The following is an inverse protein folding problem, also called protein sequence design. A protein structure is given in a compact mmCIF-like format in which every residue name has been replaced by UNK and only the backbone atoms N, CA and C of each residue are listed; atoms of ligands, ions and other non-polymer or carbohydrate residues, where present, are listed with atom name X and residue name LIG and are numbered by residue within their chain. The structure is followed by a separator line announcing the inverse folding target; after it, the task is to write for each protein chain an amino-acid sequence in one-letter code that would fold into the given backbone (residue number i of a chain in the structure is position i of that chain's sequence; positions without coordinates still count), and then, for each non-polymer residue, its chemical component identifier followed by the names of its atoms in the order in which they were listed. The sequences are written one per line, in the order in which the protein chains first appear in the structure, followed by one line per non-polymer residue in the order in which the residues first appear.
data_IF_509262490198
#
_entry.id   IF_509262490198
#
_cell.length_a   1.000
_cell.length_b   1.000
_cell.length_c   1.000
_cell.angle_alpha   90.00
_cell.angle_beta   90.00
_cell.angle_gamma   90.00
#
_symmetry.space_group_name_H-M   'P 1'
#
loop_
_entity.id
_entity.type
_entity.pdbx_description
1 polymer ?
#
# COMPACT_ATOMS: atom_id res chain seq x y z
N UNK A 1 4.11 -9.38 0.92
CA UNK A 1 3.93 -10.51 -0.17
C UNK A 1 2.97 -11.02 0.67
N UNK A 2 1.74 -10.94 -0.37
CA UNK A 2 0.15 -11.21 0.33
C UNK A 2 -0.57 -12.91 -0.60
N UNK A 3 -0.99 -13.68 -0.13
CA UNK A 3 -1.55 -14.46 -0.57
C UNK A 3 -3.20 -14.40 -1.26
N UNK A 4 -3.16 -13.93 -2.28
CA UNK A 4 -4.67 -13.44 -3.01
C UNK A 4 -5.48 -14.50 -2.26
N UNK A 5 -7.15 -14.10 -2.51
CA UNK A 5 -8.12 -15.04 -2.47
C UNK A 5 -7.98 -15.81 -3.56
N UNK A 6 -8.35 -16.79 -3.67
CA UNK A 6 -8.21 -17.64 -4.93
C UNK A 6 -9.70 -18.84 -5.22
N UNK A 7 -9.78 -19.11 -6.70
CA UNK A 7 -10.78 -20.30 -6.67
C UNK A 7 -9.99 -21.27 -8.03
N UNK A 8 -10.08 -22.02 -8.00
CA UNK A 8 -9.77 -23.19 -9.01
C UNK A 8 -10.79 -23.90 -9.73
N UNK A 9 -11.42 -24.14 -10.58
CA UNK A 9 -12.00 -25.22 -11.15
C UNK A 9 -11.82 -25.73 -12.26
N UNK A 10 -12.27 -26.53 -13.38
CA UNK A 10 -11.56 -27.32 -13.77
C UNK A 10 -12.41 -27.92 -14.72
N UNK A 11 -12.25 -28.54 -15.90
CA UNK A 11 -12.92 -28.94 -17.44
C UNK A 11 -12.06 -30.13 -17.56
N UNK A 12 -12.68 -31.34 -18.43
CA UNK A 12 -12.10 -32.10 -19.05
C UNK A 12 -10.73 -31.70 -19.52
N UNK A 13 -10.70 -30.93 -20.48
CA UNK A 13 -9.20 -30.19 -20.51
C UNK A 13 -8.12 -29.49 -19.87
N UNK A 14 -8.86 -28.57 -19.26
CA UNK A 14 -8.35 -27.06 -18.78
C UNK A 14 -8.60 -27.22 -17.02
N UNK A 15 -7.53 -26.09 -16.54
CA UNK A 15 -7.74 -25.83 -15.13
C UNK A 15 -8.01 -24.13 -14.94
N UNK A 16 -8.93 -24.01 -14.21
CA UNK A 16 -8.89 -22.18 -14.27
C UNK A 16 -8.84 -21.77 -13.04
N UNK A 17 -7.56 -20.85 -12.93
CA UNK A 17 -7.31 -20.39 -11.28
C UNK A 17 -7.64 -19.04 -11.64
N UNK A 18 -8.82 -18.68 -11.04
CA UNK A 18 -8.96 -17.16 -10.84
C UNK A 18 -8.61 -16.84 -9.53
N UNK A 19 -7.64 -15.53 -9.83
CA UNK A 19 -6.97 -14.61 -8.31
C UNK A 19 -7.71 -13.50 -8.31
N UNK A 20 -7.76 -12.94 -7.24
CA UNK A 20 -8.78 -11.52 -6.77
C UNK A 20 -7.39 -10.64 -6.39
N UNK A 21 -7.02 -9.89 -7.47
CA UNK A 21 -6.15 -9.09 -7.06
C UNK A 21 -6.78 -7.41 -7.23
N UNK A 22 -7.25 -6.93 -6.32
CA UNK A 22 -7.98 -5.94 -6.50
C UNK A 22 -6.33 -4.55 -6.46
N UNK A 23 -6.62 -3.58 -7.28
CA UNK A 23 -6.07 -2.45 -7.32
C UNK A 23 -4.56 -2.39 -7.95
N UNK A 24 -4.61 -3.87 -8.69
CA UNK A 24 -3.16 -3.65 -9.46
C UNK A 24 -2.92 -3.11 -10.67
N UNK A 25 -1.95 -2.75 -11.08
CA UNK A 25 -1.42 -2.73 -13.07
C UNK A 25 -0.56 -4.19 -13.19
N UNK A 26 -1.30 -4.56 -14.36
CA UNK A 26 -0.84 -5.75 -14.90
C UNK A 26 0.68 -5.76 -15.91
N UNK A 27 1.41 -4.68 -15.34
CA UNK A 27 2.27 -4.79 -16.40
C UNK A 27 3.58 -5.46 -15.75
N UNK A 28 3.86 -6.14 -14.61
CA UNK A 28 4.83 -6.99 -14.51
C UNK A 28 3.92 -8.73 -13.76
N UNK A 29 3.26 -9.17 -14.35
CA UNK A 29 2.91 -10.49 -14.12
C UNK A 29 3.53 -11.36 -14.44
N UNK A 30 4.01 -12.69 -13.49
CA UNK A 30 5.18 -13.58 -13.30
C UNK A 30 4.47 -14.94 -13.28
N UNK A 31 4.38 -16.13 -14.50
CA UNK A 31 3.52 -17.20 -14.32
C UNK A 31 4.88 -17.84 -13.88
N UNK A 32 4.75 -19.23 -13.32
CA UNK A 32 5.75 -20.47 -13.79
C UNK A 32 4.49 -21.56 -13.32
N UNK A 33 5.03 -22.54 -14.57
CA UNK A 33 4.03 -23.84 -14.52
C UNK A 33 4.88 -24.99 -14.52
N UNK A 34 5.25 -26.21 -13.84
CA UNK A 34 6.00 -27.18 -13.65
C UNK A 34 5.35 -28.24 -13.18
N UNK A 35 5.32 -28.94 -13.68
CA UNK A 35 4.68 -30.37 -13.05
C UNK A 35 3.12 -30.08 -12.55
N UNK A 36 3.00 -30.60 -11.46
CA UNK A 36 2.34 -30.02 -9.98
C UNK A 36 2.03 -29.00 -9.62
N UNK A 37 2.85 -28.24 -10.09
CA UNK A 37 3.42 -26.61 -9.13
C UNK A 37 2.90 -25.21 -10.23
N UNK A 38 1.78 -24.64 -9.59
CA UNK A 38 1.67 -23.23 -10.52
C UNK A 38 2.14 -22.27 -9.32
N UNK A 39 2.78 -21.16 -9.58
CA UNK A 39 3.27 -19.94 -9.05
C UNK A 39 2.80 -18.97 -10.14
N UNK A 40 2.36 -17.67 -9.16
CA UNK A 40 2.12 -16.85 -9.60
C UNK A 40 2.23 -15.21 -8.83
N UNK A 41 2.69 -14.84 -9.56
CA UNK A 41 3.68 -13.42 -8.79
C UNK A 41 3.34 -11.97 -9.50
N UNK A 42 2.75 -11.44 -8.32
CA UNK A 42 2.64 -10.00 -9.12
C UNK A 42 2.33 -8.97 -7.62
N UNK A 43 3.63 -8.19 -7.80
CA UNK A 43 3.63 -7.25 -6.57
C UNK A 43 2.26 -6.54 -6.36
N UNK A 44 2.18 -6.77 -4.92
CA UNK A 44 1.79 -7.61 -3.66
C UNK A 44 2.18 -9.05 -3.79
N UNK A 45 0.98 -9.52 -4.77
CA UNK A 45 0.56 -11.11 -4.40
C UNK A 45 1.43 -12.30 -4.90
N UNK A 46 1.66 -12.52 -4.38
CA UNK A 46 2.45 -14.28 -4.34
C UNK A 46 0.99 -15.54 -3.90
N UNK A 47 0.88 -16.07 -4.96
CA UNK A 47 0.16 -17.48 -5.27
C UNK A 47 1.52 -18.66 -5.39
N UNK A 48 1.27 -19.94 -4.65
CA UNK A 48 1.96 -21.10 -5.10
C UNK A 48 0.39 -22.17 -4.81
N UNK A 49 0.33 -22.83 -5.59
CA UNK A 49 -0.64 -24.11 -5.67
C UNK A 49 0.07 -25.18 -6.34
N UNK A 50 0.24 -26.50 -5.44
CA UNK A 50 0.35 -27.70 -5.15
C UNK A 50 -0.97 -28.58 -5.83
N UNK A 51 -0.80 -28.61 -7.21
CA UNK A 51 -2.02 -29.38 -7.95
C UNK A 51 -2.18 -30.72 -7.65
N UNK A 52 -3.21 -31.27 -7.63
CA UNK A 52 -3.16 -32.49 -7.34
C UNK A 52 -2.44 -33.98 -8.72
N UNK A 53 -2.79 -32.69 -10.06
CA UNK A 53 -2.28 -33.50 -11.07
C UNK A 53 -0.72 -32.95 -11.58
N UNK A 54 -0.66 -33.44 -13.10
CA UNK A 54 0.21 -32.32 -13.70
C UNK A 54 -0.31 -31.52 -14.89
N UNK A 55 -0.04 -30.53 -14.93
CA UNK A 55 -0.40 -29.23 -15.75
C UNK A 55 0.82 -28.73 -16.48
N UNK A 56 0.45 -28.30 -17.57
CA UNK A 56 1.53 -27.78 -18.67
C UNK A 56 1.28 -26.84 -19.09
N UNK A 57 2.04 -25.72 -19.22
CA UNK A 57 2.02 -24.24 -19.90
C UNK A 57 2.22 -24.31 -21.40
N UNK A 58 1.26 -24.99 -22.24
CA UNK A 58 1.26 -24.80 -24.12
C UNK A 58 0.50 -23.55 -24.64
N UNK A 59 0.89 -23.43 -25.74
CA UNK A 59 0.34 -22.43 -26.66
C UNK A 59 -0.75 -22.21 -26.27
N UNK A 60 -2.05 -22.29 -25.74
CA UNK A 60 -3.25 -22.60 -25.66
C UNK A 60 -3.71 -22.16 -24.01
N UNK A 61 -2.69 -21.77 -23.17
CA UNK A 61 -2.72 -21.47 -22.28
C UNK A 61 -3.19 -19.55 -22.21
N UNK A 62 -4.13 -19.20 -21.25
CA UNK A 62 -4.31 -18.09 -21.13
C UNK A 62 -4.43 -17.45 -20.12
N UNK A 63 -3.88 -16.32 -20.10
CA UNK A 63 -4.36 -15.09 -18.58
C UNK A 63 -4.82 -13.96 -19.19
N UNK A 64 -6.07 -13.45 -18.50
CA UNK A 64 -6.97 -12.41 -18.74
C UNK A 64 -6.95 -11.71 -17.30
N UNK A 65 -7.11 -10.39 -17.64
CA UNK A 65 -6.95 -9.61 -16.48
C UNK A 65 -8.78 -9.32 -16.72
N UNK A 66 -9.30 -9.07 -15.56
CA UNK A 66 -10.74 -7.86 -15.59
C UNK A 66 -10.46 -6.67 -14.90
N UNK A 67 -10.04 -5.90 -15.36
CA UNK A 67 -9.89 -4.25 -14.34
C UNK A 67 -10.74 -4.03 -13.56
N UNK A 68 -12.25 -4.32 -13.85
CA UNK A 68 -13.79 -4.02 -12.92
C UNK A 68 -13.62 -4.65 -12.11
N UNK A 69 -13.31 -6.49 -12.17
CA UNK A 69 -13.77 -7.11 -11.01
C UNK A 69 -12.43 -7.15 -10.07
N UNK A 70 -11.61 -6.59 -10.62
CA UNK A 70 -9.92 -7.07 -10.06
C UNK A 70 -9.59 -8.12 -9.77
N UNK A 71 -9.79 -9.30 -11.03
CA UNK A 71 -9.53 -10.21 -10.85
C UNK A 71 -8.64 -11.06 -12.14
N UNK A 72 -7.76 -11.96 -12.01
CA UNK A 72 -6.89 -12.45 -13.03
C UNK A 72 -7.28 -13.61 -13.15
N UNK A 73 -7.51 -14.08 -14.48
CA UNK A 73 -8.19 -15.73 -14.85
C UNK A 73 -7.16 -16.47 -15.76
N UNK A 74 -6.90 -17.29 -15.18
CA UNK A 74 -6.12 -18.16 -15.64
C UNK A 74 -6.13 -19.21 -16.46
N UNK A 75 -5.73 -19.86 -17.29
CA UNK A 75 -6.16 -21.33 -17.97
C UNK A 75 -5.05 -21.98 -18.39
N UNK A 76 -4.79 -23.21 -17.95
CA UNK A 76 -3.98 -24.20 -17.95
C UNK A 76 -4.04 -25.47 -18.19
N UNK A 77 -3.56 -25.97 -19.09
CA UNK A 77 -3.59 -27.23 -20.00
C UNK A 77 -3.15 -28.11 -18.99
N UNK A 78 -4.26 -29.72 -18.61
CA UNK A 78 -3.80 -30.31 -17.88
C UNK A 78 -2.73 -31.23 -19.23
N UNK A 79 -1.94 -32.13 -18.40
CA UNK A 79 -0.86 -33.01 -19.26
C UNK A 79 -1.98 -34.27 -19.64
N UNK A 80 -2.71 -34.99 -18.45
CA UNK A 80 -3.34 -36.00 -19.05
C UNK A 80 -4.95 -35.66 -19.33
N UNK A 81 -5.39 -35.35 -20.37
CA UNK A 81 -6.91 -34.97 -20.97
C UNK A 81 -7.70 -35.92 -20.28
N UNK A 82 -8.74 -35.48 -19.86
CA UNK A 82 -9.76 -36.21 -19.03
C UNK A 82 -9.73 -36.60 -17.38
N UNK A 83 -8.65 -36.47 -17.06
CA UNK A 83 -8.49 -36.66 -15.95
C UNK A 83 -9.29 -35.57 -14.67
N UNK A 84 -9.56 -35.91 -14.00
CA UNK A 84 -10.08 -35.39 -12.86
C UNK A 84 -9.42 -34.92 -11.68
N UNK A 85 -8.92 -33.85 -11.39
CA UNK A 85 -8.43 -33.37 -10.25
C UNK A 85 -9.36 -33.34 -8.70
N UNK A 86 -9.14 -34.31 -8.42
CA UNK A 86 -9.47 -34.12 -6.50
C UNK A 86 -9.51 -32.96 -5.81
N UNK A 87 -10.43 -32.53 -4.98
CA UNK A 87 -9.87 -31.85 -3.71
C UNK A 87 -9.60 -30.62 -4.38
N UNK A 88 -9.75 -29.62 -5.32
CA UNK A 88 -9.64 -28.35 -6.19
C UNK A 88 -10.58 -27.34 -5.11
N UNK A 89 -11.45 -27.62 -4.33
CA UNK A 89 -12.71 -26.73 -3.53
C UNK A 89 -11.44 -26.74 -1.94
N UNK A 90 -10.53 -27.71 -1.59
CA UNK A 90 -9.47 -27.57 -0.24
C UNK A 90 -8.52 -26.88 -0.46
N UNK A 91 -8.72 -25.58 -0.53
CA UNK A 91 -7.97 -24.24 -0.68
C UNK A 91 -6.63 -24.34 0.17
N UNK A 92 -7.14 -24.95 1.31
CA UNK A 92 -5.33 -25.21 2.42
C UNK A 92 -4.64 -26.34 1.81
N UNK A 93 -5.11 -27.05 1.53
CA UNK A 93 -4.44 -28.26 0.74
C UNK A 93 -3.95 -28.06 -0.78
N UNK A 94 -4.34 -27.21 -1.48
CA UNK A 94 -3.35 -26.46 -2.78
C UNK A 94 -2.43 -25.69 -1.81
N UNK A 95 -2.14 -25.09 -0.92
CA UNK A 95 -1.48 -24.36 -0.43
C UNK A 95 -0.54 -25.01 0.19
N UNK A 96 -0.83 -26.24 0.70
CA UNK A 96 0.28 -26.72 1.74
C UNK A 96 1.28 -27.54 0.52
N UNK A 97 2.71 -27.13 1.78
CA UNK A 97 4.39 -27.33 1.22
C UNK A 97 4.60 -29.17 1.13
N UNK A 98 5.57 -29.31 0.13
CA UNK A 98 5.54 -30.50 -0.17
C UNK A 98 6.41 -30.70 0.93
N UNK A 99 5.84 -32.52 2.06
CA UNK A 99 5.73 -32.83 3.28
C UNK A 99 5.28 -32.73 4.52
N UNK A 100 4.13 -31.57 4.43
CA UNK A 100 3.36 -31.35 5.15
C UNK A 100 1.85 -32.62 5.16
N UNK A 101 2.31 -33.66 5.68
CA UNK A 101 1.23 -34.74 6.24
C UNK A 101 0.74 -33.96 7.41
N UNK A 102 -0.05 -33.92 7.17
CA UNK A 102 -1.23 -33.53 8.76
C UNK A 102 -0.19 -34.21 10.11
N UNK A 103 0.20 -33.16 10.83
CA UNK A 103 1.11 -33.49 11.82
C UNK A 103 0.53 -34.94 12.56
N UNK A 104 1.29 -36.07 12.48
CA UNK A 104 1.22 -37.16 13.13
C UNK A 104 2.25 -36.50 14.39
N UNK A 105 1.12 -37.28 15.43
CA UNK A 105 1.87 -36.68 16.59
C UNK A 105 3.04 -37.17 17.28
N UNK A 106 4.07 -36.71 16.81
CA UNK A 106 5.41 -37.15 16.80
C UNK A 106 5.51 -37.13 18.80
N UNK A 107 5.11 -39.04 19.14
CA UNK A 107 5.20 -38.97 20.16
C UNK A 107 7.46 -38.75 21.36
N UNK A 108 7.12 -38.76 22.04
CA UNK A 108 8.15 -37.70 22.75
C UNK A 108 9.37 -38.79 22.72
N UNK A 109 10.35 -38.60 21.99
CA UNK A 109 11.42 -39.80 21.85
C UNK A 109 12.40 -39.16 23.15
N UNK A 110 12.50 -39.78 24.07
CA UNK A 110 13.51 -39.95 24.86
C UNK A 110 14.97 -40.00 24.17
N UNK A 111 15.81 -39.29 24.74
CA UNK A 111 17.03 -38.77 23.38
C UNK A 111 17.87 -39.87 25.05
N UNK A 112 19.02 -40.94 24.48
CA UNK A 112 19.73 -41.26 25.44
C UNK A 112 21.11 -41.01 25.32
N UNK A 113 21.82 -40.35 25.45
CA UNK A 113 23.00 -39.57 26.07
C UNK A 113 24.10 -40.92 25.52
N UNK A 114 24.69 -41.05 24.75
CA UNK A 114 25.76 -41.77 24.64
C UNK A 114 25.68 -43.02 23.01
N UNK A 115 26.39 -42.67 21.66
CA UNK A 115 26.70 -43.34 20.82
C UNK A 115 27.92 -42.10 19.78
N UNK A 116 28.53 -42.61 20.14
CA UNK A 116 29.69 -41.89 18.78
C UNK A 116 29.46 -42.16 17.22
N UNK A 117 28.65 -41.14 16.39
CA UNK A 117 28.85 -41.18 15.06
C UNK A 117 29.56 -40.32 14.26
N UNK A 118 29.72 -40.49 13.19
CA UNK A 118 29.91 -39.75 11.87
C UNK A 118 29.07 -38.43 11.40
N UNK A 119 30.18 -37.79 10.85
CA UNK A 119 29.15 -36.46 10.58
C UNK A 119 28.59 -36.82 9.00
N UNK A 120 27.64 -37.46 9.00
CA UNK A 120 26.58 -38.20 7.36
C UNK A 120 25.28 -37.21 7.98
N UNK A 121 24.87 -36.29 9.10
CA UNK A 121 23.60 -36.28 9.48
C UNK A 121 23.41 -34.92 8.82
N UNK A 122 24.21 -34.37 8.92
CA UNK A 122 24.24 -32.65 8.50
C UNK A 122 23.85 -31.94 6.91
N UNK A 123 24.25 -33.27 6.26
CA UNK A 123 23.19 -32.87 4.59
C UNK A 123 22.15 -33.42 4.59
N UNK A 124 21.56 -34.92 5.38
CA UNK A 124 20.52 -35.52 5.02
C UNK A 124 19.36 -34.09 5.74
N UNK A 125 19.55 -33.50 6.79
CA UNK A 125 18.83 -32.58 7.27
C UNK A 125 18.36 -31.25 6.59
N UNK A 126 19.49 -30.88 5.60
CA UNK A 126 19.60 -29.96 4.75
C UNK A 126 18.74 -30.15 3.63
N UNK A 127 18.79 -31.78 3.16
CA UNK A 127 17.97 -32.11 2.10
C UNK A 127 16.20 -31.88 2.42
N UNK A 128 16.35 -32.43 3.88
CA UNK A 128 14.73 -32.30 3.94
C UNK A 128 14.32 -30.93 4.59
N UNK A 129 15.33 -29.95 4.75
CA UNK A 129 14.89 -28.70 4.80
C UNK A 129 13.94 -28.18 4.09
N UNK A 130 12.48 -27.74 4.34
CA UNK A 130 11.67 -27.21 3.64
C UNK A 130 11.70 -25.62 3.44
N UNK A 131 12.30 -25.66 2.43
CA UNK A 131 12.75 -23.73 2.37
C UNK A 131 11.68 -23.27 1.83
N UNK A 132 10.16 -23.78 1.41
CA UNK A 132 9.42 -22.79 0.94
C UNK A 132 8.55 -22.52 2.39
N UNK A 133 8.11 -20.91 2.19
CA UNK A 133 7.60 -20.00 3.00
C UNK A 133 5.68 -20.28 3.28
N UNK A 134 5.32 -20.78 4.03
CA UNK A 134 4.08 -20.72 4.47
C UNK A 134 3.07 -19.41 4.00
N UNK A 135 1.85 -19.86 3.44
CA UNK A 135 1.08 -19.43 2.68
C UNK A 135 0.11 -19.36 3.92
N UNK A 136 -1.16 -18.59 4.26
CA UNK A 136 -1.79 -18.20 5.19
C UNK A 136 -3.23 -17.40 4.71
N UNK A 137 -4.21 -17.83 4.10
CA UNK A 137 -5.35 -17.43 3.35
C UNK A 137 -5.45 -15.77 4.15
N UNK A 138 -5.70 -14.49 4.24
CA UNK A 138 -6.14 -13.47 5.09
C UNK A 138 -7.76 -14.23 5.64
N UNK A 139 -7.36 -13.79 7.33
CA UNK A 139 -8.27 -14.47 8.14
C UNK A 139 -9.23 -13.58 7.95
N UNK A 140 -10.68 -13.35 7.92
CA UNK A 140 -11.60 -12.42 7.65
C UNK A 140 -11.79 -11.88 9.08
N UNK A 141 -11.41 -12.01 10.38
CA UNK A 141 -11.75 -11.69 11.40
C UNK A 141 -10.72 -10.43 11.92
N UNK A 142 -9.62 -9.79 10.97
CA UNK A 142 -9.09 -8.55 10.97
C UNK A 142 -9.68 -7.62 10.86
N UNK A 143 -11.17 -7.27 10.34
CA UNK A 143 -11.90 -6.35 9.47
C UNK A 143 -12.27 -5.36 10.69
N UNK A 144 -12.45 -5.13 11.89
CA UNK A 144 -12.89 -4.34 12.68
C UNK A 144 -11.96 -3.56 14.02
N UNK A 145 -11.02 -3.33 13.52
CA UNK A 145 -10.30 -2.08 13.97
C UNK A 145 -9.80 -1.11 12.81
N UNK A 146 -10.73 -0.39 12.17
CA UNK A 146 -10.36 0.20 10.96
C UNK A 146 -10.71 1.88 11.30
N UNK A 147 -9.10 2.54 11.82
CA UNK A 147 -8.74 3.49 12.14
C UNK A 147 -9.33 4.46 10.87
N UNK A 148 -10.56 5.39 10.96
CA UNK A 148 -10.72 5.96 10.22
C UNK A 148 -10.03 7.31 9.72
N UNK A 149 -9.74 8.03 8.64
CA UNK A 149 -9.07 9.31 8.43
C UNK A 149 -9.28 9.56 7.31
N UNK A 150 -8.54 11.02 6.84
CA UNK A 150 -8.53 11.62 5.75
C UNK A 150 -9.78 12.72 5.45
N UNK A 151 -10.31 13.14 4.46
CA UNK A 151 -11.52 13.91 4.17
C UNK A 151 -12.76 13.48 5.10
N UNK A 152 -12.98 14.22 5.72
CA UNK A 152 -14.48 13.69 6.90
C UNK A 152 -14.34 12.69 7.13
N UNK A 153 -13.35 11.57 7.81
CA UNK A 153 -13.14 10.76 8.27
C UNK A 153 -13.84 9.15 7.63
N UNK A 154 -14.23 9.06 5.68
CA UNK A 154 -14.58 8.62 5.32
C UNK A 154 -13.45 7.83 4.63
N UNK A 155 -12.14 7.77 5.17
CA UNK A 155 -10.88 6.34 4.43
C UNK A 155 -10.18 5.92 5.63
N UNK A 156 -10.55 4.69 4.94
CA UNK A 156 -9.56 3.48 5.78
C UNK A 156 -9.00 2.76 4.52
N UNK A 157 -7.91 1.38 5.42
CA UNK A 157 -7.46 0.57 4.63
C UNK A 157 -6.11 0.73 3.22
N UNK A 158 -6.20 2.22 3.02
CA UNK A 158 -5.35 2.37 2.08
C UNK A 158 -3.94 2.28 2.58
N UNK A 159 -3.86 2.75 3.72
CA UNK A 159 -1.92 2.50 5.05
C UNK A 159 -2.17 1.00 5.40
N UNK A 160 -3.05 0.12 4.88
CA UNK A 160 -2.78 -1.63 5.10
C UNK A 160 -1.28 -1.64 5.04
N UNK A 161 -1.08 -1.19 3.80
CA UNK A 161 0.14 -1.78 3.00
C UNK A 161 1.46 -1.27 2.72
N UNK A 162 1.34 0.48 3.40
CA UNK A 162 2.19 1.05 3.74
C UNK A 162 3.71 0.75 3.71
N UNK A 163 3.67 0.26 4.48
CA UNK A 163 5.10 -0.15 4.56
C UNK A 163 5.72 -1.10 3.10
N UNK A 164 5.23 -1.54 2.19
CA UNK A 164 5.21 -2.36 1.15
C UNK A 164 4.92 -0.62 -0.25
N UNK A 165 5.01 0.27 -0.08
CA UNK A 165 4.86 1.65 -0.91
C UNK A 165 5.90 1.99 -0.14
N UNK A 166 6.97 2.93 -0.67
CA UNK A 166 7.51 4.19 -0.47
C UNK A 166 6.70 5.47 0.03
N UNK A 167 6.22 5.16 0.75
CA UNK A 167 5.12 6.71 1.46
C UNK A 167 6.04 7.44 2.19
N UNK A 168 7.24 8.55 1.80
CA UNK A 168 7.59 9.22 2.35
C UNK A 168 7.35 10.38 3.40
N UNK A 169 6.09 10.76 2.57
CA UNK A 169 5.46 12.01 3.58
C UNK A 169 4.87 10.99 5.04
N UNK A 170 4.13 10.29 5.31
CA UNK A 170 3.35 9.76 6.01
C UNK A 170 4.12 9.77 7.21
N UNK A 171 4.53 10.00 8.58
CA UNK A 171 5.23 10.10 9.55
C UNK A 171 4.42 8.91 10.45
N UNK A 172 3.05 8.36 10.32
CA UNK A 172 2.61 7.69 11.30
C UNK A 172 2.87 5.88 10.74
N UNK A 173 3.59 5.36 11.58
CA UNK A 173 4.01 3.61 11.23
C UNK A 173 2.53 3.17 11.06
N UNK A 174 1.74 3.37 11.83
CA UNK A 174 0.00 2.61 11.96
C UNK A 174 -0.65 3.16 12.01
N UNK A 175 -1.24 3.79 10.63
CA UNK A 175 -2.48 4.21 10.38
C UNK A 175 -3.52 4.03 10.53
N UNK A 176 -4.04 2.75 10.54
CA UNK A 176 -4.89 1.45 10.46
C UNK A 176 -5.32 1.67 11.78
N UNK A 177 -4.90 1.61 12.95
CA UNK A 177 -4.72 0.87 14.62
C UNK A 177 -4.32 2.43 15.02
N UNK A 178 -4.56 3.58 14.38
CA UNK A 178 -4.53 5.20 15.56
C UNK A 178 -5.57 5.28 15.49
N UNK A 179 -5.98 6.34 16.50
CA UNK A 179 -6.72 7.30 16.62
C UNK A 179 -6.66 8.94 16.09
N UNK A 180 -7.42 9.74 16.59
CA UNK A 180 -7.18 11.21 16.37
C UNK A 180 -5.95 11.74 17.24
N UNK A 181 -6.38 11.06 18.41
CA UNK A 181 -5.51 11.35 19.71
C UNK A 181 -4.32 11.12 19.66
N UNK A 182 -3.93 9.84 19.49
CA UNK A 182 -2.37 9.16 19.59
C UNK A 182 -1.74 9.15 18.21
N UNK A 183 -2.36 9.99 17.15
CA UNK A 183 -1.95 10.36 16.02
C UNK A 183 -0.96 12.22 16.32
N UNK A 184 -2.09 12.79 17.02
CA UNK A 184 -1.69 13.91 17.53
C UNK A 184 -0.50 13.94 18.42
N UNK A 185 -0.24 12.92 19.59
CA UNK A 185 1.32 12.77 20.21
C UNK A 185 1.75 12.15 19.77
N UNK A 186 1.78 11.16 19.15
CA UNK A 186 3.18 10.76 17.55
C UNK A 186 3.12 12.04 17.36
N UNK A 187 2.85 12.81 16.30
CA UNK A 187 3.33 13.77 15.39
C UNK A 187 4.04 15.03 16.78
N UNK A 188 3.74 15.40 18.03
CA UNK A 188 4.21 16.29 18.50
C UNK A 188 5.83 15.43 18.82
N UNK A 189 5.82 14.26 19.55
CA UNK A 189 6.92 13.91 19.50
C UNK A 189 7.93 13.19 18.70
N UNK A 190 7.40 13.25 17.17
CA UNK A 190 8.46 13.03 16.29
C UNK A 190 8.67 14.71 16.09
N UNK A 191 7.91 15.86 16.05
CA UNK A 191 8.40 17.01 15.75
C UNK A 191 9.24 17.48 16.43
N UNK A 192 9.35 17.35 18.31
CA UNK A 192 9.82 17.47 18.99
C UNK A 192 11.77 16.71 18.75
N UNK A 193 11.27 15.72 18.44
CA UNK A 193 12.72 14.60 18.19
C UNK A 193 13.02 15.15 16.70
N UNK A 194 12.62 15.41 15.59
CA UNK A 194 13.15 15.90 14.35
C UNK A 194 13.43 17.23 14.70
N UNK A 195 13.53 18.08 15.44
CA UNK A 195 13.96 19.51 15.84
C UNK A 195 14.92 19.83 15.95
N UNK A 196 16.15 19.96 14.96
CA UNK A 196 17.60 20.48 15.05
C UNK A 196 17.82 21.71 15.21
N UNK A 197 18.45 22.38 17.04
CA UNK A 197 18.67 23.05 17.40
C UNK A 197 19.64 23.82 16.93
N UNK A 198 20.88 23.35 16.26
CA UNK A 198 22.31 23.66 15.68
C UNK A 198 21.79 24.00 14.22
N UNK A 199 20.85 23.96 13.28
CA UNK A 199 20.16 23.59 12.20
C UNK A 199 19.61 25.22 12.29
N UNK A 200 18.69 24.80 13.46
CA UNK A 200 17.47 26.56 13.43
C UNK A 200 18.30 27.46 13.45
N UNK A 201 19.69 27.13 14.61
CA UNK A 201 20.59 28.81 14.63
C UNK A 201 21.45 28.83 13.75
N UNK A 202 22.05 28.06 12.90
CA UNK A 202 22.38 28.03 11.78
C UNK A 202 21.73 29.66 10.76
N UNK A 203 20.24 28.59 10.33
CA UNK A 203 19.59 29.60 9.48
C UNK A 203 19.03 30.99 10.29
N UNK A 204 19.31 30.75 11.74
CA UNK A 204 18.41 32.60 11.78
C UNK A 204 20.30 33.04 12.10
N UNK A 205 21.07 32.71 11.90
CA UNK A 205 22.52 34.05 11.96
C UNK A 205 23.03 33.95 10.66
N UNK A 206 22.55 33.10 9.87
CA UNK A 206 22.85 32.86 8.06
C UNK A 206 21.16 33.32 7.49
N UNK A 207 20.56 34.15 7.62
CA UNK A 207 19.08 34.35 7.05
C UNK A 207 19.33 34.78 5.88
N UNK A 208 20.68 34.99 4.83
CA UNK A 208 20.05 36.03 3.22
C UNK A 208 19.05 34.98 2.80
N UNK A 209 19.08 33.50 2.88
CA UNK A 209 17.83 32.86 1.36
C UNK A 209 16.96 33.38 1.84
N UNK A 210 16.34 33.12 3.57
CA UNK A 210 15.41 33.23 4.13
C UNK A 210 14.84 34.91 4.03
N UNK A 211 15.80 35.89 3.65
CA UNK A 211 15.12 37.54 3.42
C UNK A 211 15.06 37.45 1.95
N UNK A 212 15.83 36.38 1.33
CA UNK A 212 15.35 36.83 -0.17
C UNK A 212 13.66 36.11 -0.33
N UNK A 213 13.80 34.90 0.02
CA UNK A 213 11.96 34.50 -0.40
C UNK A 213 11.15 35.47 0.68
N UNK A 214 11.59 36.04 1.79
CA UNK A 214 10.56 37.15 2.58
C UNK A 214 10.24 37.86 1.83
N UNK A 215 11.38 38.54 0.63
CA UNK A 215 10.87 39.41 -0.25
C UNK A 215 9.99 39.25 -1.39
N UNK A 216 9.92 38.23 -1.66
CA UNK A 216 9.13 37.32 -2.83
C UNK A 216 7.83 37.37 -2.63
N UNK A 217 7.09 38.39 -3.75
CA UNK A 217 6.13 38.82 -3.65
C UNK A 217 4.85 37.99 -4.71
N UNK A 218 3.79 37.38 -3.69
CA UNK A 218 3.30 35.99 -4.96
C UNK A 218 2.44 36.81 -5.65
N UNK A 219 1.61 36.41 -7.15
CA UNK A 219 0.31 36.66 -7.49
C UNK A 219 -0.59 37.22 -6.80
N UNK A 220 -1.24 36.19 -5.44
CA UNK A 220 -2.21 36.39 -4.85
C UNK A 220 -2.05 37.39 -4.19
N UNK A 221 -1.01 37.77 -3.61
CA UNK A 221 -0.67 38.99 -2.49
C UNK A 221 -0.80 40.34 -3.52
N UNK A 222 -0.29 40.12 -4.79
CA UNK A 222 -0.53 41.58 -5.52
C UNK A 222 -2.13 41.60 -5.72
N UNK A 223 -2.87 40.51 -6.28
CA UNK A 223 -4.47 40.47 -6.73
C UNK A 223 -5.08 40.97 -5.45
N UNK A 224 -4.46 40.31 -3.75
CA UNK A 224 -4.98 41.23 -2.89
C UNK A 224 -5.18 42.75 -2.73
N UNK A 225 -4.14 42.81 -3.15
CA UNK A 225 -3.88 44.49 -3.09
C UNK A 225 -5.01 45.19 -4.05
N UNK A 226 -5.04 44.42 -5.25
CA UNK A 226 -5.95 45.31 -6.05
C UNK A 226 -7.43 45.07 -5.78
N UNK A 227 -7.80 43.86 -5.45
CA UNK A 227 -8.82 43.81 -4.58
C UNK A 227 -9.75 44.64 -3.36
N UNK A 228 -8.34 45.30 -2.72
CA UNK A 228 -8.49 45.69 -1.47
C UNK A 228 -8.89 47.16 -2.14
N UNK A 229 -7.66 47.72 -3.29
CA UNK A 229 -8.21 49.11 -3.34
C UNK A 229 -9.56 49.37 -4.53
N UNK A 230 -9.81 48.67 -5.48
CA UNK A 230 -10.20 48.35 -6.72
C UNK A 230 -12.27 47.59 -6.27
N UNK A 231 -12.31 46.71 -5.75
CA UNK A 231 -13.30 46.03 -5.24
C UNK A 231 -13.53 44.78 -6.11
N UNK A 232 -12.73 44.72 -7.13
CA UNK A 232 -12.88 43.75 -8.16
C UNK A 232 -11.54 42.70 -8.09
N UNK A 233 -11.56 41.68 -8.15
CA UNK A 233 -10.87 40.38 -8.36
C UNK A 233 -10.46 39.56 -9.72
N UNK A 234 -9.62 39.66 -10.57
CA UNK A 234 -9.69 38.99 -12.01
C UNK A 234 -9.14 37.70 -12.16
N UNK A 235 -9.14 36.93 -10.68
CA UNK A 235 -8.50 35.96 -10.77
C UNK A 235 -9.65 34.92 -11.46
N UNK A 236 -9.16 34.30 -12.63
CA UNK A 236 -9.65 34.09 -13.41
C UNK A 236 -8.63 32.49 -13.82
N UNK A 237 -9.61 31.35 -13.36
CA UNK A 237 -8.53 30.37 -13.75
C UNK A 237 -7.93 29.86 -15.09
N UNK A 238 -6.79 29.42 -14.96
CA UNK A 238 -6.10 29.35 -16.17
C UNK A 238 -6.69 27.83 -17.08
N UNK A 239 -7.06 27.74 -18.16
CA UNK A 239 -7.06 26.55 -19.15
C UNK A 239 -6.36 25.13 -18.44
N UNK A 240 -5.77 25.21 -17.77
CA UNK A 240 -5.11 23.96 -17.04
C UNK A 240 -6.00 24.24 -15.81
N UNK A 241 -5.94 24.47 -15.15
CA UNK A 241 -7.00 24.56 -13.96
C UNK A 241 -8.41 24.40 -14.41
N UNK A 242 -8.70 24.70 -14.87
CA UNK A 242 -9.90 24.57 -15.82
C UNK A 242 -10.11 23.10 -16.09
N UNK A 243 -9.35 22.52 -16.61
CA UNK A 243 -9.03 21.19 -17.16
C UNK A 243 -9.08 19.92 -15.65
N UNK A 244 -8.59 20.66 -15.08
CA UNK A 244 -7.99 19.87 -13.46
C UNK A 244 -9.32 19.87 -12.93
N UNK A 245 -10.20 21.27 -12.55
CA UNK A 245 -11.18 21.00 -12.33
C UNK A 245 -12.82 20.26 -12.77
N UNK A 246 -12.72 20.39 -14.03
CA UNK A 246 -13.52 18.90 -15.09
C UNK A 246 -13.05 17.44 -14.47
N UNK A 247 -11.93 17.48 -13.72
CA UNK A 247 -11.38 15.53 -13.37
C UNK A 247 -12.05 15.32 -12.34
N UNK A 248 -12.31 16.54 -11.07
CA UNK A 248 -12.59 16.06 -10.18
C UNK A 248 -14.36 15.53 -10.33
N UNK A 249 -14.48 14.51 -9.43
CA UNK A 249 -15.29 13.63 -9.25
C UNK A 249 -17.12 14.59 -8.64
N UNK A 250 -17.77 14.37 -9.41
CA UNK A 250 -19.31 15.27 -9.50
C UNK A 250 -19.64 14.79 -8.15
N UNK A 251 -19.44 14.55 -6.70
CA UNK A 251 -19.86 13.85 -5.46
C UNK A 251 -20.35 14.84 -4.49
N UNK A 252 -22.17 14.91 -4.64
CA UNK A 252 -22.82 15.71 -3.26
C UNK A 252 -22.36 15.26 -2.06
N UNK A 253 -21.72 15.94 -1.16
CA UNK A 253 -21.26 15.49 0.50
C UNK A 253 -21.85 15.59 1.62
N UNK A 254 -22.14 15.07 2.60
CA UNK A 254 -22.71 15.51 3.50
C UNK A 254 -21.78 15.13 5.03
N UNK A 255 -21.52 16.41 4.85
CA UNK A 255 -20.32 17.00 5.66
C UNK A 255 -20.70 16.95 7.65
N UNK A 256 -19.98 16.20 8.14
CA UNK A 256 -20.42 15.90 9.32
C UNK A 256 -20.23 17.06 10.14
N UNK A 257 -18.44 17.73 10.07
CA UNK A 257 -17.97 18.88 10.52
C UNK A 257 -17.14 19.79 9.71
N UNK A 258 -18.12 20.62 9.16
CA UNK A 258 -17.30 21.76 8.51
C UNK A 258 -16.18 22.57 9.52
N UNK A 259 -16.52 22.71 10.53
CA UNK A 259 -15.46 23.39 11.25
C UNK A 259 -13.56 22.93 11.29
N UNK A 260 -13.76 21.46 11.00
CA UNK A 260 -12.55 20.46 11.11
C UNK A 260 -12.30 20.43 9.76
N UNK A 261 -12.81 20.56 8.82
CA UNK A 261 -12.52 20.76 7.34
C UNK A 261 -12.19 22.15 7.12
N UNK A 262 -12.58 23.30 7.38
CA UNK A 262 -11.93 24.32 7.26
C UNK A 262 -10.80 24.89 8.23
N UNK A 263 -10.16 23.93 9.04
CA UNK A 263 -9.23 24.21 9.53
C UNK A 263 -8.44 22.94 8.87
N UNK A 264 -8.45 21.89 8.38
CA UNK A 264 -7.30 20.81 7.18
C UNK A 264 -7.62 22.06 6.31
N UNK A 265 -8.09 22.99 5.57
CA UNK A 265 -7.86 23.69 4.70
C UNK A 265 -6.65 24.87 5.11
N UNK A 266 -6.71 25.42 6.35
CA UNK A 266 -5.88 26.24 6.26
C UNK A 266 -4.62 25.76 6.48
N UNK A 267 -4.43 24.63 6.84
CA UNK A 267 -3.25 24.04 7.27
C UNK A 267 -2.68 23.17 5.78
N UNK A 268 -3.34 23.00 4.81
CA UNK A 268 -2.99 22.89 3.79
C UNK A 268 -2.74 24.42 2.91
N UNK A 269 -3.21 25.46 2.86
CA UNK A 269 -2.78 26.52 2.45
C UNK A 269 -1.68 27.27 2.94
N UNK A 270 -1.37 26.95 3.97
CA UNK A 270 -0.04 27.43 4.80
C UNK A 270 1.15 26.93 3.91
N UNK A 271 1.19 25.55 4.14
CA UNK A 271 1.96 24.33 3.68
C UNK A 271 2.52 24.78 1.83
N UNK A 272 1.00 24.87 1.03
CA UNK A 272 0.93 25.49 -0.26
C UNK A 272 1.66 26.73 -0.26
N UNK A 273 1.26 27.70 0.38
CA UNK A 273 1.85 28.90 0.76
C UNK A 273 3.63 29.09 1.34
N UNK A 274 3.95 28.25 2.00
CA UNK A 274 5.44 28.28 2.26
C UNK A 274 6.44 27.24 0.78
N UNK A 275 5.56 26.24 0.67
CA UNK A 275 6.31 26.02 -0.43
C UNK A 275 6.04 26.88 -1.81
N UNK A 276 5.02 27.47 -2.38
CA UNK A 276 4.98 28.70 -3.18
C UNK A 276 6.00 29.54 -3.30
N UNK A 277 6.58 30.14 -2.16
CA UNK A 277 7.54 31.28 -1.46
C UNK A 277 8.99 30.60 -1.76
N UNK A 278 9.12 29.35 -1.06
CA UNK A 278 10.38 28.97 -1.39
C UNK A 278 10.51 28.90 -3.04
N UNK A 279 9.64 28.30 -3.52
CA UNK A 279 10.04 27.85 -4.96
C UNK A 279 9.58 28.84 -6.22
N UNK A 280 9.32 29.94 -5.89
CA UNK A 280 9.22 31.48 -6.28
C UNK A 280 8.06 31.21 -7.53
N UNK A 281 7.33 30.33 -7.29
CA UNK A 281 5.90 29.73 -7.95
C UNK A 281 5.92 28.70 -8.79
N UNK A 282 7.65 28.11 -9.04
CA UNK A 282 7.42 27.15 -9.75
C UNK A 282 7.64 25.90 -9.36
N UNK A 283 7.05 25.08 -9.14
CA UNK A 283 6.90 23.65 -8.21
C UNK A 283 8.25 23.19 -8.96
N UNK A 284 8.88 22.32 -8.00
CA UNK A 284 9.76 20.90 -8.34
C UNK A 284 9.29 19.61 -7.95
N UNK A 285 10.83 18.96 -7.58
CA UNK A 285 9.86 17.17 -7.92
C UNK A 285 10.12 17.13 -5.76
N UNK A 286 10.59 18.15 -4.89
CA UNK A 286 10.23 18.24 -3.90
C UNK A 286 9.19 18.61 -3.51
N UNK A 287 8.27 19.46 -4.12
CA UNK A 287 7.01 20.47 -3.55
C UNK A 287 5.59 19.42 -2.98
N UNK A 288 5.33 18.12 -3.51
CA UNK A 288 4.68 17.34 -3.55
C UNK A 288 5.33 16.84 -1.47
N UNK A 289 6.88 16.77 -1.71
CA UNK A 289 7.17 16.14 -0.26
C UNK A 289 7.08 17.39 0.72
N UNK A 290 7.99 18.26 0.63
CA UNK A 290 7.39 19.66 1.62
C UNK A 290 6.30 19.86 1.76
N UNK A 291 5.33 19.94 1.26
CA UNK A 291 3.36 20.20 1.04
C UNK A 291 3.70 19.70 2.44
N UNK A 292 3.53 18.34 1.80
CA UNK A 292 2.97 17.22 2.53
C UNK A 292 3.87 16.83 3.96
N UNK A 293 5.03 16.68 4.44
CA UNK A 293 5.31 16.90 5.36
C UNK A 293 4.74 18.37 6.22
N UNK A 294 5.13 19.52 5.52
CA UNK A 294 4.73 20.66 6.27
C UNK A 294 3.15 20.93 6.92
N UNK A 295 2.07 19.52 6.23
CA UNK A 295 0.49 20.05 6.64
C UNK A 295 0.86 18.53 7.39
N UNK A 296 0.44 18.87 8.94
CA UNK A 296 -0.30 17.92 9.73
C UNK A 296 -1.32 16.65 9.00
N UNK A 297 -2.32 17.86 8.45
CA UNK A 297 -3.21 16.57 7.85
C UNK A 297 -2.67 16.01 6.61
N UNK A 298 -1.86 15.59 6.21
CA UNK A 298 -0.93 14.67 5.23
C UNK A 298 0.07 13.80 5.73
N UNK A 299 0.92 14.49 6.81
CA UNK A 299 2.40 13.61 7.07
C UNK A 299 1.63 13.07 8.30
N UNK A 300 0.74 13.37 9.04
CA UNK A 300 0.02 12.45 10.13
C UNK A 300 -1.21 12.25 9.98
N UNK A 301 -2.17 12.13 9.18
CA UNK A 301 -3.30 11.90 9.11
C UNK A 301 -4.05 12.50 10.07
N UNK A 302 -4.23 13.72 10.95
CA UNK A 302 -4.40 14.31 11.70
C UNK A 302 -5.69 15.62 11.69
N UNK A 303 -7.00 14.95 12.42
CA UNK A 303 -8.01 15.73 11.69
C UNK A 303 -7.61 16.67 12.88
N UNK A 304 -8.53 18.41 12.54
CA UNK A 304 -8.70 19.27 13.91
C UNK A 304 -10.14 19.04 14.52
N UNK A 305 -10.13 18.33 15.17
CA UNK A 305 -11.41 17.86 15.61
C UNK A 305 -11.74 18.66 17.13
N UNK A 306 -10.53 19.13 17.46
CA UNK A 306 -10.76 19.80 19.21
C UNK A 306 -11.17 21.47 19.09
N UNK A 307 -12.11 21.70 19.16
CA UNK A 307 -12.62 23.28 19.93
C UNK A 307 -13.89 23.14 20.16
#
# INVERSE_FOLDING_TARGET
MITPTFKVDQDEEFIYVTINTPHVRAQDVDLYVEGSEFRFYLRPYFLRLHLPGNVIEDDNSQSTYDPSAGQFRIKITKETKGQVFPDLDLLTKLLARKGEEEKKQKKPLIEVVGGSEEPASEIEEAMEFNWEIPQELPTTSSLNIQAYYGFDQQYTGYFTHVQETLNEINDIQQPEASTAESRREERIRLENERFDEDHYCTDFAMDEEIQYAIKYKTAYAKELKKVQNHGESQLQFTAQEEEMMRQLPRKEYLISNEKAIYLGLVDLLFAYSYNHRLTEGEGNVESAWCIGKLSSTLSCLEASERY
#
